data_IF_249122639515
#
_entry.id   IF_249122639515
#
_cell.length_a   1.000
_cell.length_b   1.000
_cell.length_c   1.000
_cell.angle_alpha   90.00
_cell.angle_beta   90.00
_cell.angle_gamma   90.00
#
_symmetry.space_group_name_H-M   'P 1'
#
loop_
_entity.id
_entity.type
_entity.pdbx_description
1 polymer ?
#
# COMPACT_ATOMS: atom_id res chain seq x y z
N UNK A 1 -12.52 -15.24 16.35
CA UNK A 1 -13.97 -14.85 16.45
C UNK A 1 -14.61 -14.68 14.72
N UNK A 2 -15.60 -15.17 14.54
CA UNK A 2 -16.50 -14.57 13.64
C UNK A 2 -17.42 -13.59 14.66
N UNK A 3 -17.69 -12.47 14.59
CA UNK A 3 -18.62 -11.41 14.73
C UNK A 3 -19.32 -11.12 13.88
N UNK A 4 -21.14 -11.02 14.08
CA UNK A 4 -22.08 -10.35 13.29
C UNK A 4 -22.05 -8.41 13.79
N UNK A 5 -21.44 -8.33 12.88
CA UNK A 5 -21.87 -6.19 12.86
C UNK A 5 -23.08 -6.08 13.55
N UNK A 6 -24.01 -6.42 12.80
CA UNK A 6 -25.47 -6.35 13.20
C UNK A 6 -26.54 -6.73 14.37
N UNK A 7 -25.71 -7.61 14.68
CA UNK A 7 -26.36 -8.13 15.86
C UNK A 7 -25.32 -7.48 17.37
N UNK A 8 -24.01 -7.15 17.51
CA UNK A 8 -23.22 -6.96 18.02
C UNK A 8 -22.94 -5.33 18.52
N UNK A 9 -23.54 -4.41 17.29
CA UNK A 9 -23.33 -3.09 17.05
C UNK A 9 -24.65 -2.73 18.18
N UNK A 10 -23.96 -2.02 19.71
CA UNK A 10 -25.54 -1.81 20.24
C UNK A 10 -25.56 -2.67 21.35
N UNK A 11 -24.74 -3.75 21.49
CA UNK A 11 -24.51 -4.79 22.06
C UNK A 11 -23.85 -5.67 22.39
N UNK A 12 -22.75 -4.87 23.11
CA UNK A 12 -21.69 -5.02 23.54
C UNK A 12 -20.05 -4.97 22.74
N UNK A 13 -20.50 -3.94 21.73
CA UNK A 13 -19.91 -3.39 20.45
C UNK A 13 -20.02 -1.61 20.19
N UNK A 14 -18.92 -0.97 20.14
CA UNK A 14 -19.28 0.40 20.00
C UNK A 14 -18.90 0.49 18.66
N UNK A 15 -18.88 1.35 17.20
CA UNK A 15 -18.08 1.77 16.74
C UNK A 15 -17.96 3.21 16.23
N UNK A 16 -17.05 3.95 15.98
CA UNK A 16 -16.96 5.48 15.89
C UNK A 16 -15.79 5.60 14.81
N UNK A 17 -16.65 6.25 14.07
CA UNK A 17 -15.87 7.12 12.52
C UNK A 17 -14.56 7.57 12.70
N UNK A 18 -13.31 7.46 12.19
CA UNK A 18 -12.57 8.32 12.13
C UNK A 18 -12.33 8.93 11.23
N UNK A 19 -12.38 10.53 10.94
CA UNK A 19 -12.01 11.11 10.05
C UNK A 19 -10.37 11.33 9.95
N UNK A 20 -10.80 10.75 8.45
CA UNK A 20 -9.46 10.25 7.70
C UNK A 20 -9.18 11.63 6.25
N UNK A 21 -8.13 11.32 6.08
CA UNK A 21 -7.14 12.50 4.83
C UNK A 21 -7.75 11.40 3.51
N UNK A 22 -8.05 10.46 3.48
CA UNK A 22 -8.51 9.37 2.40
C UNK A 22 -9.18 8.92 2.41
N UNK A 23 -10.25 8.44 1.40
CA UNK A 23 -11.59 8.16 1.16
C UNK A 23 -12.36 6.27 1.47
N UNK A 24 -11.25 6.23 2.54
CA UNK A 24 -11.36 5.04 3.06
C UNK A 24 -12.19 4.99 5.11
N UNK A 25 -13.50 4.62 5.17
CA UNK A 25 -13.85 4.04 5.93
C UNK A 25 -13.25 3.57 7.15
N UNK A 26 -12.70 4.38 8.41
CA UNK A 26 -11.85 4.31 9.40
C UNK A 26 -12.76 3.98 10.60
N UNK A 27 -12.58 3.31 11.13
CA UNK A 27 -13.26 3.02 12.68
C UNK A 27 -12.51 3.30 13.86
N UNK A 28 -12.77 3.54 15.52
CA UNK A 28 -12.22 2.70 16.29
C UNK A 28 -13.56 1.40 16.52
N UNK A 29 -12.61 0.40 17.09
CA UNK A 29 -13.95 -0.43 17.66
C UNK A 29 -13.44 -0.68 19.11
N UNK A 30 -14.70 -0.37 19.94
CA UNK A 30 -14.65 -1.33 21.89
C UNK A 30 -15.37 -1.94 21.44
N UNK A 31 -15.37 -3.04 22.32
CA UNK A 31 -15.75 -3.93 22.88
C UNK A 31 -16.06 -3.70 24.66
N UNK A 32 -17.28 -3.84 25.09
CA UNK A 32 -17.45 -3.98 26.18
C UNK A 32 -18.41 -5.21 26.66
N UNK A 33 -18.06 -6.50 27.25
CA UNK A 33 -18.84 -7.23 27.65
C UNK A 33 -19.15 -8.49 26.30
N UNK A 34 -19.13 -7.75 25.26
CA UNK A 34 -19.61 -8.70 23.92
C UNK A 34 -19.11 -10.22 24.44
N UNK A 35 -20.72 -10.69 24.10
CA UNK A 35 -20.71 -12.57 23.76
C UNK A 35 -20.61 -12.71 22.97
N UNK A 36 -19.66 -14.07 22.25
CA UNK A 36 -19.81 -14.39 20.60
C UNK A 36 -20.12 -15.57 21.24
N UNK A 37 -20.74 -16.44 20.17
CA UNK A 37 -20.99 -17.99 19.91
C UNK A 37 -19.29 -18.70 20.53
N UNK A 38 -18.95 -19.82 20.85
CA UNK A 38 -18.26 -20.35 20.79
C UNK A 38 -17.92 -21.49 19.64
N UNK A 39 -18.56 -21.49 18.71
CA UNK A 39 -18.86 -22.05 17.21
C UNK A 39 -18.44 -20.95 16.33
N UNK A 40 -18.51 -19.81 16.76
CA UNK A 40 -18.16 -18.73 15.99
C UNK A 40 -16.25 -18.49 16.25
N UNK A 41 -15.69 -19.59 16.87
CA UNK A 41 -13.83 -19.47 17.08
C UNK A 41 -13.21 -19.97 15.57
N UNK A 42 -12.32 -19.07 15.14
CA UNK A 42 -12.21 -19.65 14.06
C UNK A 42 -10.47 -20.52 14.62
N UNK A 43 -10.43 -21.97 14.27
CA UNK A 43 -9.57 -22.25 14.67
C UNK A 43 -9.43 -22.93 16.28
N UNK A 44 -8.06 -22.77 16.49
CA UNK A 44 -7.58 -23.03 18.10
C UNK A 44 -7.17 -22.04 18.92
N UNK A 45 -7.43 -22.34 20.03
CA UNK A 45 -7.15 -21.59 21.52
C UNK A 45 -5.82 -20.95 21.71
N UNK A 46 -5.32 -19.54 21.32
CA UNK A 46 -4.01 -19.30 21.29
C UNK A 46 -3.29 -19.35 20.38
N UNK A 47 -4.13 -19.83 19.07
CA UNK A 47 -3.06 -19.55 17.57
C UNK A 47 -3.91 -18.58 16.62
N UNK A 48 -4.88 -17.81 17.08
CA UNK A 48 -5.58 -16.79 16.29
C UNK A 48 -4.07 -16.07 15.59
N UNK A 49 -3.32 -15.27 16.35
CA UNK A 49 -2.11 -14.48 15.62
C UNK A 49 -1.03 -15.45 14.46
N UNK A 50 -1.14 -16.72 14.43
CA UNK A 50 -0.77 -17.69 13.32
C UNK A 50 -1.52 -17.55 12.85
N UNK A 51 -2.87 -17.91 12.56
CA UNK A 51 -3.69 -17.66 11.21
C UNK A 51 -3.78 -16.31 10.50
N UNK A 52 -3.47 -15.48 11.70
CA UNK A 52 -3.70 -14.12 11.08
C UNK A 52 -2.50 -14.04 9.60
N UNK A 53 -1.33 -14.22 10.18
CA UNK A 53 -0.05 -13.84 10.10
C UNK A 53 -0.01 -14.46 8.59
N UNK A 54 -1.09 -16.21 8.32
CA UNK A 54 -0.89 -17.32 6.80
C UNK A 54 -1.76 -15.97 5.53
N UNK A 55 -2.41 -15.13 6.00
CA UNK A 55 -3.53 -14.08 5.55
C UNK A 55 -2.37 -13.02 4.57
N UNK A 56 -1.40 -12.74 5.94
CA UNK A 56 -0.99 -11.35 5.62
C UNK A 56 -0.44 -11.09 4.56
N UNK A 57 0.23 -12.41 3.88
CA UNK A 57 1.23 -12.26 2.91
C UNK A 57 0.80 -11.82 1.90
N UNK A 58 -0.47 -12.73 1.32
CA UNK A 58 -0.88 -12.40 -0.06
C UNK A 58 -1.39 -11.01 0.40
N UNK A 59 -1.91 -10.40 1.49
CA UNK A 59 -2.75 -9.34 1.63
C UNK A 59 -1.30 -8.50 0.82
N UNK A 60 -0.28 -8.37 1.39
CA UNK A 60 1.07 -7.56 1.34
C UNK A 60 0.73 -7.41 0.14
N UNK A 61 1.40 -9.17 -0.90
CA UNK A 61 1.22 -8.77 -2.38
C UNK A 61 0.18 -7.88 -3.19
N UNK A 62 -0.88 -8.08 -2.50
CA UNK A 62 -2.29 -7.69 -3.58
C UNK A 62 -1.92 -5.97 -3.48
N UNK A 63 -1.89 -5.52 -1.65
CA UNK A 63 -1.67 -3.84 -1.85
C UNK A 63 -0.41 -3.23 -2.60
N UNK A 64 1.09 -4.19 -2.79
CA UNK A 64 1.86 -3.92 -3.73
C UNK A 64 1.54 -4.05 -5.01
N UNK A 65 0.65 -5.08 -5.91
CA UNK A 65 0.16 -4.82 -6.93
C UNK A 65 -0.98 -3.33 -7.10
N UNK A 66 -1.69 -2.88 -6.18
CA UNK A 66 -2.33 -1.97 -6.15
C UNK A 66 -1.21 -0.39 -6.34
N UNK A 67 -0.90 -0.58 -5.51
CA UNK A 67 0.82 0.37 -5.38
C UNK A 67 1.48 0.56 -7.29
N UNK A 68 1.18 -0.77 -7.52
CA UNK A 68 1.93 -0.84 -9.39
C UNK A 68 0.97 0.12 -9.82
N UNK A 69 -0.58 -0.55 -9.73
CA UNK A 69 -1.51 0.29 -10.40
C UNK A 69 -1.55 1.69 -10.31
N UNK A 70 -1.12 2.23 -9.02
CA UNK A 70 -1.44 3.44 -9.33
C UNK A 70 -0.20 4.38 -9.36
N UNK A 71 1.05 4.02 -9.28
CA UNK A 71 1.95 4.29 -9.68
C UNK A 71 1.82 4.37 -11.41
N UNK A 72 1.47 3.23 -11.93
CA UNK A 72 1.57 3.68 -13.39
C UNK A 72 0.58 4.65 -13.49
N UNK A 73 -0.40 4.58 -13.39
CA UNK A 73 -1.63 5.73 -13.30
C UNK A 73 -0.40 6.92 -12.90
N UNK A 74 -0.17 7.92 -12.37
CA UNK A 74 0.62 8.88 -12.01
C UNK A 74 1.63 9.22 -13.20
N UNK A 75 2.23 8.07 -13.52
CA UNK A 75 3.11 8.64 -14.47
C UNK A 75 2.91 8.45 -15.95
N UNK A 76 1.36 7.93 -16.30
CA UNK A 76 0.90 8.30 -17.25
C UNK A 76 0.06 9.59 -17.43
N UNK A 77 -0.38 9.59 -16.27
CA UNK A 77 -1.10 11.21 -15.94
C UNK A 77 -0.36 12.61 -16.03
N UNK A 78 1.24 12.48 -15.39
CA UNK A 78 2.07 13.07 -15.55
C UNK A 78 2.75 13.39 -16.94
N UNK A 79 2.98 12.22 -17.52
CA UNK A 79 3.73 11.98 -19.47
C UNK A 79 2.55 13.04 -20.11
N UNK A 80 1.25 12.65 -20.23
CA UNK A 80 0.34 13.37 -20.78
C UNK A 80 0.33 14.92 -20.90
N UNK A 81 0.09 15.56 -19.02
CA UNK A 81 -0.04 16.71 -19.06
C UNK A 81 1.46 17.19 -19.23
N UNK A 82 2.46 16.54 -19.37
CA UNK A 82 4.11 17.43 -19.57
C UNK A 82 3.49 17.50 -21.21
N UNK A 83 3.18 16.46 -22.54
CA UNK A 83 3.07 17.03 -23.19
C UNK A 83 2.23 17.77 -24.01
N UNK A 84 1.24 17.84 -23.40
CA UNK A 84 -0.04 19.02 -23.27
C UNK A 84 -0.05 20.28 -23.22
N UNK A 85 0.34 20.59 -21.88
CA UNK A 85 0.78 21.10 -21.15
C UNK A 85 1.88 22.61 -22.03
N UNK A 86 1.66 23.83 -22.21
CA UNK A 86 2.89 24.51 -22.87
C UNK A 86 2.78 25.63 -22.10
N UNK A 87 4.13 25.79 -22.01
CA UNK A 87 4.54 27.53 -21.57
C UNK A 87 6.27 27.91 -21.59
N UNK A 88 6.12 29.08 -21.95
CA UNK A 88 6.73 30.05 -23.21
C UNK A 88 7.27 29.34 -24.42
N UNK A 89 5.94 29.28 -25.33
CA UNK A 89 6.14 28.77 -26.56
C UNK A 89 5.98 27.02 -26.85
N UNK A 90 6.87 26.04 -25.74
CA UNK A 90 6.78 24.65 -25.78
C UNK A 90 6.41 23.89 -25.05
N UNK A 91 6.01 22.70 -25.34
CA UNK A 91 5.48 21.77 -24.23
C UNK A 91 6.48 21.62 -22.66
N UNK A 92 6.25 21.43 -21.84
CA UNK A 92 7.17 21.68 -21.03
C UNK A 92 7.83 20.44 -20.40
N UNK A 93 7.40 19.21 -20.65
CA UNK A 93 8.02 18.16 -21.44
C UNK A 93 9.24 17.64 -22.37
N UNK A 94 9.52 19.02 -22.61
CA UNK A 94 11.22 19.37 -23.77
C UNK A 94 12.01 19.64 -22.14
N UNK A 95 11.68 19.81 -21.65
CA UNK A 95 12.62 20.04 -20.05
C UNK A 95 13.32 19.40 -19.65
N UNK A 96 14.43 18.73 -19.25
CA UNK A 96 14.94 17.72 -18.65
C UNK A 96 14.46 17.77 -17.15
N UNK A 97 14.89 18.33 -16.78
CA UNK A 97 13.54 18.59 -15.00
C UNK A 97 12.30 18.26 -15.08
N UNK A 98 12.14 17.96 -16.16
CA UNK A 98 10.23 17.05 -16.42
C UNK A 98 10.67 15.79 -16.38
N UNK A 99 11.47 15.62 -17.44
CA UNK A 99 11.72 14.31 -18.35
C UNK A 99 12.31 13.11 -17.40
N UNK A 100 13.41 13.51 -16.55
CA UNK A 100 14.03 12.48 -15.85
C UNK A 100 13.17 12.34 -14.73
N UNK A 101 12.70 12.83 -14.16
CA UNK A 101 11.42 12.64 -12.77
C UNK A 101 10.73 11.57 -13.41
N UNK A 102 9.84 11.68 -14.03
CA UNK A 102 9.16 11.23 -14.89
C UNK A 102 9.70 9.88 -15.27
N UNK A 103 10.63 10.24 -15.97
CA UNK A 103 11.63 8.55 -16.53
C UNK A 103 11.90 7.86 -15.34
N UNK A 104 12.55 8.26 -14.65
CA UNK A 104 13.40 7.88 -13.21
C UNK A 104 12.02 6.95 -12.57
N UNK A 105 10.60 7.88 -12.23
CA UNK A 105 9.62 7.10 -11.61
C UNK A 105 8.93 5.58 -12.73
N UNK A 106 9.22 6.17 -13.80
CA UNK A 106 8.46 4.39 -14.60
C UNK A 106 9.43 3.39 -14.32
N UNK A 107 11.03 3.85 -14.36
CA UNK A 107 11.85 2.87 -14.20
C UNK A 107 11.49 1.88 -13.06
N UNK A 108 11.88 2.73 -11.67
CA UNK A 108 11.33 2.45 -10.44
C UNK A 108 9.63 1.65 -10.31
N UNK A 109 8.95 2.00 -10.94
CA UNK A 109 7.83 1.44 -11.02
C UNK A 109 7.74 -0.25 -11.68
N UNK A 110 8.55 -0.50 -13.05
CA UNK A 110 8.97 -1.38 -13.91
C UNK A 110 9.84 -2.60 -12.53
N UNK A 111 10.75 -1.48 -12.23
CA UNK A 111 11.39 -2.74 -10.93
C UNK A 111 10.46 -3.37 -10.19
N UNK A 112 9.85 -2.31 -9.21
CA UNK A 112 8.54 -3.22 -8.25
C UNK A 112 7.41 -4.26 -8.98
N UNK A 113 7.08 -3.56 -10.51
CA UNK A 113 6.21 -4.48 -10.64
C UNK A 113 6.89 -5.90 -11.14
N UNK A 114 7.83 -6.27 -11.43
CA UNK A 114 9.03 -7.44 -11.61
C UNK A 114 8.99 -8.25 -10.32
N UNK A 115 8.96 -7.66 -9.17
CA UNK A 115 9.57 -8.09 -8.21
C UNK A 115 7.71 -8.48 -7.57
N UNK A 116 6.95 -7.33 -7.64
CA UNK A 116 5.55 -7.91 -7.12
C UNK A 116 4.87 -9.58 -7.85
N UNK A 117 5.30 -9.44 -8.95
CA UNK A 117 4.94 -10.44 -9.78
C UNK A 117 5.76 -11.83 -9.43
N UNK A 118 7.22 -11.67 -9.12
CA UNK A 118 7.68 -12.88 -8.01
C UNK A 118 7.29 -13.14 -7.06
N UNK A 119 6.64 -12.48 -6.33
CA UNK A 119 6.50 -12.56 -4.80
C UNK A 119 4.93 -13.06 -4.88
N UNK A 120 4.15 -12.92 -6.10
CA UNK A 120 3.45 -13.63 -6.23
C UNK A 120 3.17 -15.02 -6.91
N UNK A 121 4.35 -15.34 -7.84
CA UNK A 121 4.69 -16.86 -8.02
C UNK A 121 5.02 -17.64 -7.24
N UNK A 122 5.54 -17.05 -6.33
CA UNK A 122 6.18 -17.67 -4.99
C UNK A 122 5.31 -18.30 -4.11
N UNK A 123 4.28 -17.10 -3.47
CA UNK A 123 3.15 -17.32 -2.82
C UNK A 123 2.23 -18.35 -3.73
N UNK A 124 1.43 -18.67 -4.75
CA UNK A 124 1.40 -19.45 -5.84
C UNK A 124 2.21 -20.56 -5.70
N UNK A 125 3.26 -21.09 -5.97
CA UNK A 125 3.71 -22.67 -6.05
C UNK A 125 4.15 -22.88 -4.97
N UNK A 126 3.62 -22.34 -3.75
CA UNK A 126 3.40 -22.85 -2.10
C UNK A 126 5.37 -22.63 -1.56
N UNK A 127 5.98 -21.96 -2.41
CA UNK A 127 7.22 -21.33 -2.05
C UNK A 127 7.89 -20.81 -0.84
N UNK A 128 6.07 -20.02 -1.45
CA UNK A 128 6.06 -18.49 -0.15
C UNK A 128 5.69 -19.28 1.11
N UNK A 129 4.70 -20.40 1.37
CA UNK A 129 4.34 -20.67 2.28
C UNK A 129 5.29 -20.20 4.23
N UNK A 130 4.57 -19.94 4.83
CA UNK A 130 5.83 -19.76 6.45
C UNK A 130 6.32 -18.63 6.41
N UNK A 131 7.70 -18.92 7.10
CA UNK A 131 8.96 -17.66 6.69
C UNK A 131 9.70 -17.25 5.12
N UNK A 132 9.62 -18.06 4.43
CA UNK A 132 10.36 -17.77 3.38
C UNK A 132 8.89 -16.75 2.08
N UNK A 133 7.91 -16.81 2.41
CA UNK A 133 6.91 -16.38 1.86
C UNK A 133 6.76 -14.62 2.02
N UNK A 134 7.22 -14.65 3.49
CA UNK A 134 7.41 -13.10 4.26
C UNK A 134 8.70 -11.96 3.36
N UNK A 135 9.82 -12.71 2.70
CA UNK A 135 10.79 -12.01 2.82
C UNK A 135 10.10 -11.34 0.68
N UNK A 136 9.75 -12.41 0.19
CA UNK A 136 9.34 -11.61 -1.51
C UNK A 136 7.99 -11.04 -0.95
N UNK A 137 6.93 -11.46 -0.48
CA UNK A 137 5.69 -10.24 0.48
C UNK A 137 5.73 -9.22 0.80
N UNK A 138 7.36 -8.44 1.84
CA UNK A 138 7.40 -7.73 2.26
C UNK A 138 8.30 -6.99 1.29
N UNK A 139 9.25 -7.59 0.60
CA UNK A 139 10.13 -6.77 -0.41
C UNK A 139 9.51 -6.16 -2.04
N UNK A 140 8.15 -7.24 -2.17
CA UNK A 140 6.98 -6.32 -2.91
C UNK A 140 6.55 -5.07 -2.49
N UNK A 141 6.17 -5.19 -1.26
CA UNK A 141 5.32 -4.04 -0.36
C UNK A 141 6.27 -3.22 -0.37
N UNK A 142 6.99 -3.06 -0.44
CA UNK A 142 7.95 -1.91 0.15
C UNK A 142 8.34 -1.45 -0.89
N UNK A 143 8.67 -1.74 -1.92
CA UNK A 143 9.42 -1.35 -3.05
C UNK A 143 8.12 -0.89 -3.98
N UNK A 144 6.93 -1.39 -4.18
CA UNK A 144 6.15 -1.12 -4.86
C UNK A 144 5.25 0.10 -4.01
N UNK A 145 4.79 0.09 -2.48
CA UNK A 145 4.39 1.64 -1.94
C UNK A 145 5.60 2.29 -1.84
N UNK A 146 6.85 2.41 -1.92
CA UNK A 146 7.99 3.85 -2.09
C UNK A 146 8.27 3.98 -3.53
N UNK A 147 8.17 3.38 -4.81
CA UNK A 147 7.52 3.84 -5.81
C UNK A 147 6.63 4.37 -6.23
N UNK A 148 5.32 3.70 -5.76
CA UNK A 148 4.20 4.74 -6.07
C UNK A 148 3.87 6.20 -5.09
N UNK A 149 4.62 6.06 -4.25
CA UNK A 149 4.84 7.48 -3.48
C UNK A 149 5.62 8.51 -3.93
N UNK A 150 6.54 7.90 -5.02
CA UNK A 150 7.41 8.97 -5.85
C UNK A 150 6.79 9.45 -6.75
N UNK A 151 5.81 8.36 -7.68
CA UNK A 151 5.49 8.61 -8.67
C UNK A 151 3.81 9.80 -8.39
N UNK A 152 3.38 9.55 -7.13
CA UNK A 152 2.45 10.32 -6.67
C UNK A 152 3.06 12.23 -6.37
N UNK A 153 4.22 11.88 -5.91
CA UNK A 153 5.14 13.41 -5.95
C UNK A 153 5.51 14.26 -6.89
N UNK A 154 5.70 13.17 -7.98
CA UNK A 154 5.93 13.76 -9.29
C UNK A 154 5.24 14.47 -10.11
N UNK A 155 3.92 13.33 -9.57
CA UNK A 155 2.91 13.82 -10.78
C UNK A 155 1.78 15.41 -10.31
N UNK A 156 2.65 15.50 -8.86
CA UNK A 156 1.85 16.80 -8.20
C UNK A 156 2.75 17.74 -9.10
N UNK A 157 4.07 17.80 -8.57
CA UNK A 157 5.34 18.46 -9.06
C UNK A 157 4.91 19.20 -10.56
N UNK A 158 4.94 17.75 -11.49
CA UNK A 158 4.85 18.12 -12.55
C UNK A 158 3.32 18.89 -13.18
N UNK A 159 2.41 18.54 -12.30
CA UNK A 159 1.67 19.60 -12.98
C UNK A 159 1.16 21.18 -12.06
N UNK A 160 2.38 21.23 -11.32
CA UNK A 160 2.20 22.85 -10.73
C UNK A 160 1.22 22.79 -9.64
N UNK A 161 0.43 23.90 -9.68
CA UNK A 161 -0.96 24.23 -9.17
C UNK A 161 -1.88 23.59 -9.31
N UNK A 162 -2.02 22.84 -10.25
CA UNK A 162 -3.66 22.07 -11.08
C UNK A 162 -2.91 20.60 -10.39
N UNK A 163 -2.27 20.13 -9.73
CA UNK A 163 -1.61 19.45 -9.06
C UNK A 163 -2.31 19.12 -7.43
N UNK A 164 -2.92 20.38 -7.01
CA UNK A 164 -4.01 20.74 -6.26
C UNK A 164 -5.24 21.19 -6.85
N UNK A 165 -5.56 20.69 -7.92
CA UNK A 165 -7.24 21.18 -7.91
C UNK A 165 -7.87 19.80 -8.29
N UNK A 166 -9.09 19.47 -7.71
CA UNK A 166 -9.81 18.61 -7.64
C UNK A 166 -10.36 17.57 -9.23
N UNK A 167 -10.28 18.84 -10.07
CA UNK A 167 -10.52 17.94 -11.39
C UNK A 167 -9.63 17.10 -12.33
N UNK A 168 -8.99 17.11 -11.97
CA UNK A 168 -6.97 16.58 -12.25
C UNK A 168 -7.26 14.79 -11.30
N UNK A 169 -8.11 15.24 -10.25
CA UNK A 169 -7.99 13.69 -9.05
C UNK A 169 -6.45 13.54 -8.66
N UNK A 170 -5.09 14.06 -8.99
CA UNK A 170 -4.14 14.10 -9.01
C UNK A 170 -3.64 14.28 -7.27
N UNK A 171 -4.55 15.41 -6.47
CA UNK A 171 -4.37 15.28 -5.42
C UNK A 171 -5.10 14.16 -3.97
N UNK A 172 -6.19 13.94 -4.86
CA UNK A 172 -7.01 12.77 -4.23
C UNK A 172 -5.88 11.75 -4.05
N UNK A 173 -5.18 11.30 -5.36
CA UNK A 173 -4.39 9.84 -5.43
C UNK A 173 -3.66 9.96 -4.77
N UNK A 174 -2.91 11.80 -4.53
CA UNK A 174 -1.87 11.96 -3.89
C UNK A 174 -1.76 11.23 -2.41
N UNK A 175 -3.18 11.72 -1.61
CA UNK A 175 -3.57 11.44 -0.49
C UNK A 175 -3.40 10.07 -0.18
N UNK A 176 -4.17 9.09 -1.09
CA UNK A 176 -4.44 7.52 -0.84
C UNK A 176 -3.24 6.94 -0.98
N UNK A 177 -2.47 7.15 -2.13
CA UNK A 177 -0.87 6.45 -2.33
C UNK A 177 0.17 6.62 -1.02
N UNK A 178 -0.34 7.83 -0.31
CA UNK A 178 0.49 8.05 1.09
C UNK A 178 0.37 6.61 1.97
N UNK A 179 -1.09 6.10 1.99
CA UNK A 179 -1.57 5.73 3.14
C UNK A 179 -0.46 4.34 3.16
N UNK A 180 0.09 3.51 1.61
CA UNK A 180 0.45 2.03 1.22
C UNK A 180 1.82 2.20 1.62
N UNK A 181 2.82 3.25 2.38
CA UNK A 181 3.11 3.31 2.96
C UNK A 181 3.55 2.92 4.62
N UNK A 182 1.95 2.95 5.07
CA UNK A 182 1.97 2.77 6.59
C UNK A 182 1.17 1.45 6.72
N UNK A 183 0.05 1.24 5.45
CA UNK A 183 -0.22 -0.14 5.63
C UNK A 183 -0.41 -0.93 5.03
N UNK A 184 -0.89 -2.23 4.96
CA UNK A 184 -0.92 -3.43 5.79
C UNK A 184 -0.17 -3.36 7.09
N UNK A 185 1.60 -2.71 7.04
CA UNK A 185 2.53 -3.21 7.25
C UNK A 185 3.44 -1.55 7.29
N UNK A 186 4.00 -1.06 8.06
CA UNK A 186 4.43 -0.27 7.80
C UNK A 186 5.76 -0.22 7.22
N UNK A 187 6.36 0.78 6.25
CA UNK A 187 8.00 0.98 5.97
C UNK A 187 9.27 0.30 7.12
N UNK A 188 8.77 0.59 7.98
CA UNK A 188 9.89 0.50 9.48
C UNK A 188 9.89 -0.92 9.65
N UNK A 189 8.49 -0.83 9.65
CA UNK A 189 8.55 -2.76 10.03
C UNK A 189 9.16 -4.17 8.84
N UNK A 190 8.81 -3.95 7.86
CA UNK A 190 9.32 -4.21 6.63
C UNK A 190 10.65 -3.95 6.65
N UNK A 191 11.45 -3.13 6.81
CA UNK A 191 12.84 -3.26 6.98
C UNK A 191 13.75 -3.47 8.24
N UNK A 192 12.89 -3.93 9.29
CA UNK A 192 13.00 -4.48 10.40
C UNK A 192 13.39 -5.98 10.48
N UNK A 193 12.12 -6.18 9.92
CA UNK A 193 12.05 -7.78 9.18
C UNK A 193 13.40 -8.36 8.38
N UNK A 194 13.60 -7.61 7.26
CA UNK A 194 14.50 -7.58 6.33
C UNK A 194 16.19 -7.95 6.79
N UNK A 195 16.16 -7.09 8.02
CA UNK A 195 17.64 -6.89 8.82
C UNK A 195 17.57 -7.69 9.53
N UNK A 196 16.54 -8.24 10.18
CA UNK A 196 16.62 -9.37 11.50
C UNK A 196 16.86 -11.32 10.72
N UNK A 197 15.80 -11.04 9.62
CA UNK A 197 15.46 -12.67 9.48
C UNK A 197 16.01 -12.44 8.28
N UNK A 198 16.16 -11.81 7.06
CA UNK A 198 16.82 -12.03 5.79
C UNK A 198 18.10 -11.92 5.68
N UNK A 199 18.64 -10.41 7.13
CA UNK A 199 20.09 -10.61 6.66
C UNK A 199 20.79 -11.07 7.78
N UNK A 200 20.04 -11.66 8.72
CA UNK A 200 20.51 -12.10 10.44
C UNK A 200 21.29 -10.59 10.90
N UNK A 201 20.96 -9.49 10.92
CA UNK A 201 21.57 -8.53 12.05
C UNK A 201 20.82 -8.62 13.52
N UNK A 202 21.59 -8.42 14.23
CA UNK A 202 21.18 -8.65 15.84
C UNK A 202 19.75 -7.61 16.14
N UNK A 203 18.74 -8.03 16.59
CA UNK A 203 17.84 -7.15 16.99
C UNK A 203 17.70 -5.90 17.39
N UNK A 204 16.77 -4.49 16.87
CA UNK A 204 17.07 -3.45 17.56
C UNK A 204 16.96 -3.01 18.64
N UNK A 205 16.04 -3.98 19.08
CA UNK A 205 14.91 -3.66 20.99
C UNK A 205 14.56 -4.85 21.00
#
# INVERSE_FOLDING_TARGET
>A
FLVDLGEAIGNGMTVRPIRAMINHASTEVFFDNLEVPVENRVGDEGQGFRYLLDGLNAERILIAAECVGDGRWFVERASRYARDRVVFGRPIGQNQGVQFPIARCYAQMRAAELMVRHAARAYDSGEGAGKAGGEQANMAKLLASEASWSAADMCVQTHGGFGFAEEYDVERKFREARLYTVAPISTNAILSYIAEHVLGLPRSY
#
